data_IF_687861264718
#
_entry.id   IF_687861264718
#
_cell.length_a   1.000
_cell.length_b   1.000
_cell.length_c   1.000
_cell.angle_alpha   90.00
_cell.angle_beta   90.00
_cell.angle_gamma   90.00
#
_symmetry.space_group_name_H-M   'P 1'
#
loop_
_entity.id
_entity.type
_entity.pdbx_description
1 polymer ?
#
# COMPACT_ATOMS: atom_id res chain seq x y z
N UNK A 1 -37.31 46.85 -39.32
CA UNK A 1 -37.38 45.70 -38.18
C UNK A 1 -35.68 46.15 -37.69
N UNK A 2 -36.12 46.47 -36.51
CA UNK A 2 -34.89 47.58 -35.79
C UNK A 2 -33.51 46.23 -35.36
N UNK A 3 -32.58 46.17 -35.18
CA UNK A 3 -31.66 47.05 -33.93
C UNK A 3 -31.90 46.62 -32.98
N UNK A 4 -31.23 45.25 -32.16
CA UNK A 4 -29.44 45.86 -31.82
C UNK A 4 -28.82 44.82 -30.68
N UNK A 5 -27.64 44.57 -30.55
CA UNK A 5 -26.67 44.58 -29.82
C UNK A 5 -26.19 43.36 -29.11
N UNK A 6 -25.23 43.72 -28.47
CA UNK A 6 -23.74 42.74 -27.70
C UNK A 6 -24.44 41.85 -26.48
N UNK A 7 -23.82 41.34 -26.53
CA UNK A 7 -23.50 40.92 -24.62
C UNK A 7 -22.03 40.65 -24.57
N UNK A 8 -21.44 40.34 -23.09
CA UNK A 8 -20.30 40.30 -22.49
C UNK A 8 -20.14 38.92 -21.35
N UNK A 9 -19.43 38.64 -20.57
CA UNK A 9 -18.26 39.11 -19.92
C UNK A 9 -17.43 37.98 -19.71
N UNK A 10 -16.30 38.18 -19.61
CA UNK A 10 -15.09 37.44 -18.17
C UNK A 10 -15.53 37.60 -17.11
N UNK A 11 -15.66 37.01 -16.40
CA UNK A 11 -15.36 37.48 -15.29
C UNK A 11 -14.17 36.22 -14.08
N UNK A 12 -13.14 38.02 -13.70
CA UNK A 12 -12.54 37.53 -13.22
C UNK A 12 -12.78 37.51 -11.28
N UNK A 13 -12.14 35.98 -10.75
CA UNK A 13 -11.35 35.99 -9.98
C UNK A 13 -11.82 36.64 -8.21
N UNK A 14 -12.31 36.33 -7.43
CA UNK A 14 -10.92 36.64 -6.20
C UNK A 14 -10.31 35.77 -5.57
N UNK A 15 -9.37 35.70 -4.85
CA UNK A 15 -8.16 35.29 -4.05
C UNK A 15 -8.47 34.79 -2.81
N UNK A 16 -8.15 33.92 -2.39
CA UNK A 16 -6.96 32.64 -1.16
C UNK A 16 -7.23 33.35 -0.12
N UNK A 17 -7.31 32.35 0.92
CA UNK A 17 -6.59 32.54 2.35
C UNK A 17 -5.45 31.72 2.78
N UNK A 18 -4.38 32.47 2.45
CA UNK A 18 -3.43 31.42 3.22
C UNK A 18 -3.35 31.21 4.70
N UNK A 19 -3.62 30.28 5.52
CA UNK A 19 -3.66 30.24 6.99
C UNK A 19 -2.17 29.07 7.39
N UNK A 20 -1.45 29.44 7.86
CA UNK A 20 -0.15 28.67 8.24
C UNK A 20 -0.80 27.82 9.64
N UNK A 21 0.03 26.58 9.08
CA UNK A 21 0.59 25.94 10.92
C UNK A 21 -0.24 26.06 12.03
N UNK A 22 -0.61 24.82 12.09
CA UNK A 22 -0.75 23.84 13.24
C UNK A 22 -0.93 22.44 13.24
N UNK A 23 0.53 21.94 13.55
CA UNK A 23 0.42 20.50 13.65
C UNK A 23 -0.53 19.79 14.77
N UNK A 24 -1.34 18.47 14.09
CA UNK A 24 -1.67 17.88 15.35
C UNK A 24 -1.88 16.44 15.27
N UNK A 25 -0.26 16.55 15.44
CA UNK A 25 -0.11 15.02 16.09
C UNK A 25 -0.63 14.82 16.87
N UNK A 26 -2.07 13.38 16.47
CA UNK A 26 -2.80 12.99 17.63
C UNK A 26 -1.46 12.33 18.80
N UNK A 27 -1.55 12.35 19.91
CA UNK A 27 -0.60 11.33 21.01
C UNK A 27 -1.09 10.28 20.93
N UNK A 28 -0.47 9.21 20.69
CA UNK A 28 -0.45 7.62 21.27
C UNK A 28 -1.53 6.85 20.78
N UNK A 29 -1.61 6.28 19.28
CA UNK A 29 -2.00 5.10 18.93
C UNK A 29 -1.25 3.69 19.47
N UNK A 30 -2.00 3.49 20.36
CA UNK A 30 -1.42 1.65 20.80
C UNK A 30 -0.89 1.10 19.50
N UNK A 31 0.05 0.84 19.52
CA UNK A 31 0.83 0.34 18.58
C UNK A 31 0.07 -0.75 18.00
N UNK A 32 0.23 -0.85 16.99
CA UNK A 32 -1.12 -2.13 16.76
C UNK A 32 -0.74 -3.10 16.58
N UNK A 33 -0.80 -4.30 17.43
CA UNK A 33 -0.48 -5.65 17.38
C UNK A 33 -0.03 -5.79 15.90
N UNK A 34 0.84 -5.94 15.51
CA UNK A 34 1.14 -6.50 13.66
C UNK A 34 -0.15 -7.66 13.80
N UNK A 35 -0.55 -7.90 12.72
CA UNK A 35 -1.84 -8.59 12.49
C UNK A 35 -1.04 -9.98 12.13
N UNK A 36 -1.90 -11.31 12.43
CA UNK A 36 -0.91 -12.47 12.43
C UNK A 36 -0.17 -12.39 11.24
N UNK A 37 -0.79 -12.24 10.17
CA UNK A 37 -0.25 -12.27 8.94
C UNK A 37 0.86 -11.46 8.62
N UNK A 38 1.02 -10.32 9.19
CA UNK A 38 1.95 -9.42 9.59
C UNK A 38 3.03 -9.78 10.23
N UNK A 39 2.68 -10.41 11.43
CA UNK A 39 3.81 -11.09 12.36
C UNK A 39 4.57 -12.09 11.47
N UNK A 40 3.93 -13.29 10.63
CA UNK A 40 4.38 -14.30 10.24
C UNK A 40 5.03 -13.68 8.75
N UNK A 41 5.15 -13.02 8.65
CA UNK A 41 5.92 -12.14 7.32
C UNK A 41 7.26 -11.53 8.31
N UNK A 42 6.79 -10.67 9.29
CA UNK A 42 8.17 -10.74 10.11
C UNK A 42 8.89 -11.65 10.64
N UNK A 43 8.72 -12.67 11.42
CA UNK A 43 8.98 -13.95 11.29
C UNK A 43 10.08 -14.51 10.58
N UNK A 44 9.37 -14.77 9.51
CA UNK A 44 9.82 -15.45 7.89
C UNK A 44 11.25 -14.41 7.41
N UNK A 45 11.10 -12.91 7.82
CA UNK A 45 12.35 -11.99 7.38
C UNK A 45 13.02 -12.16 8.31
N UNK A 46 13.26 -12.14 9.46
CA UNK A 46 13.99 -12.26 10.47
C UNK A 46 15.08 -13.12 10.70
N UNK A 47 14.32 -14.36 10.46
CA UNK A 47 14.77 -15.64 9.82
C UNK A 47 16.05 -15.73 8.32
N UNK A 48 15.32 -15.38 7.72
CA UNK A 48 15.72 -14.59 6.53
C UNK A 48 17.21 -14.32 6.43
N UNK A 49 16.72 -13.00 7.09
CA UNK A 49 18.34 -11.93 7.16
C UNK A 49 19.18 -12.24 8.97
N UNK A 50 18.59 -13.10 9.22
CA UNK A 50 19.02 -13.64 10.72
C UNK A 50 19.73 -11.79 11.41
N UNK A 51 18.62 -11.65 11.77
CA UNK A 51 17.90 -10.35 12.89
C UNK A 51 17.28 -10.44 13.55
N UNK A 52 16.95 -9.53 14.47
CA UNK A 52 15.87 -9.50 15.54
C UNK A 52 15.12 -9.43 14.92
N UNK A 53 13.57 -9.65 15.17
CA UNK A 53 11.97 -9.52 14.75
C UNK A 53 11.81 -7.72 14.89
N UNK A 54 12.82 -7.46 16.23
CA UNK A 54 12.67 -5.86 16.76
C UNK A 54 12.98 -4.78 15.41
N UNK A 55 14.25 -5.66 14.75
CA UNK A 55 15.30 -4.57 14.04
C UNK A 55 14.43 -4.40 12.39
N UNK A 56 13.15 -5.12 12.46
CA UNK A 56 12.20 -4.94 11.01
C UNK A 56 10.65 -4.04 11.76
N UNK A 57 10.65 -3.54 10.48
CA UNK A 57 9.69 -2.39 10.38
C UNK A 57 8.28 -2.81 9.47
N UNK A 58 7.06 -2.73 10.40
CA UNK A 58 5.99 -2.90 9.50
C UNK A 58 5.69 -1.81 8.41
N UNK A 59 6.04 -1.41 7.28
CA UNK A 59 5.91 0.23 6.28
C UNK A 59 4.05 0.05 6.06
N UNK A 60 3.93 -1.17 5.47
CA UNK A 60 2.25 -1.27 4.91
C UNK A 60 1.69 -2.81 5.25
N UNK A 61 0.67 -2.78 5.60
CA UNK A 61 -0.55 -3.68 5.40
C UNK A 61 -1.84 -3.33 4.77
N UNK A 62 -2.12 -3.94 3.56
CA UNK A 62 -2.94 -3.40 2.73
C UNK A 62 -4.06 -4.84 2.17
N UNK A 63 -5.14 -4.68 2.47
CA UNK A 63 -5.82 -6.03 2.34
C UNK A 63 -6.31 -5.53 0.57
N UNK A 64 -6.15 -6.52 -0.69
CA UNK A 64 -5.77 -6.56 -1.64
C UNK A 64 -6.27 -7.63 -2.72
N UNK A 65 -6.85 -7.29 -3.92
CA UNK A 65 -7.88 -7.87 -4.58
C UNK A 65 -6.67 -8.55 -5.81
N UNK A 66 -6.05 -9.66 -5.75
CA UNK A 66 -4.76 -10.13 -6.89
C UNK A 66 -5.89 -10.75 -7.68
N UNK A 67 -5.30 -10.04 -9.14
CA UNK A 67 -5.41 -10.70 -10.51
C UNK A 67 -5.76 -12.25 -11.35
N UNK A 68 -4.53 -13.08 -10.17
CA UNK A 68 -4.86 -14.18 -10.38
C UNK A 68 -4.13 -15.20 -9.56
N UNK A 69 -4.02 -16.32 -9.63
CA UNK A 69 -3.57 -17.37 -8.62
C UNK A 69 -2.03 -17.05 -8.47
N UNK A 70 -1.28 -16.35 -8.85
CA UNK A 70 -0.21 -16.12 -8.41
C UNK A 70 0.21 -15.15 -6.99
N UNK A 71 -1.05 -14.47 -7.21
CA UNK A 71 -0.83 -13.42 -6.23
C UNK A 71 -0.04 -12.33 -5.83
N UNK A 72 0.52 -11.59 -7.43
CA UNK A 72 1.06 -10.71 -8.00
C UNK A 72 2.28 -10.90 -7.64
N UNK A 73 2.98 -12.49 -7.43
CA UNK A 73 3.88 -13.05 -7.35
C UNK A 73 4.33 -14.19 -8.61
N UNK A 74 4.12 -13.38 -9.84
CA UNK A 74 3.92 -14.76 -10.95
C UNK A 74 6.08 -15.06 -11.63
N UNK A 75 5.95 -16.53 -11.32
CA UNK A 75 6.99 -16.89 -11.94
C UNK A 75 7.30 -17.11 -13.42
N UNK A 76 8.33 -17.07 -14.24
CA UNK A 76 8.57 -17.26 -15.71
C UNK A 76 8.23 -18.52 -15.65
N UNK A 77 7.49 -18.95 -16.83
CA UNK A 77 7.11 -20.29 -17.26
C UNK A 77 6.24 -21.17 -16.41
N UNK A 78 5.46 -20.54 -15.19
CA UNK A 78 4.53 -21.26 -14.47
C UNK A 78 3.53 -20.82 -14.47
N UNK A 79 2.33 -21.45 -14.95
CA UNK A 79 0.73 -21.00 -15.10
C UNK A 79 0.03 -20.99 -13.90
N UNK A 80 -1.27 -19.88 -13.64
CA UNK A 80 -1.57 -19.48 -12.55
C UNK A 80 -3.24 -19.46 -13.00
N UNK A 81 -4.02 -19.82 -12.11
CA UNK A 81 -5.73 -19.55 -12.14
C UNK A 81 -6.09 -17.70 -12.35
N UNK A 82 -6.95 -17.56 -13.42
CA UNK A 82 -7.48 -16.40 -13.63
C UNK A 82 -8.62 -15.87 -13.19
N UNK A 83 -8.45 -16.28 -11.44
CA UNK A 83 -9.63 -15.89 -10.82
C UNK A 83 -8.98 -14.95 -9.82
N UNK A 84 -10.00 -14.10 -9.43
CA UNK A 84 -9.53 -12.80 -8.30
C UNK A 84 -9.12 -13.54 -7.06
N UNK A 85 -8.55 -13.24 -6.04
CA UNK A 85 -8.24 -13.55 -4.60
C UNK A 85 -7.89 -12.63 -4.02
N UNK A 86 -8.44 -13.08 -2.99
CA UNK A 86 -8.92 -12.09 -1.70
C UNK A 86 -7.67 -12.13 -1.20
N UNK A 87 -6.58 -11.00 -0.36
CA UNK A 87 -5.41 -11.17 0.30
C UNK A 87 -4.77 -9.76 0.81
N UNK A 88 -3.59 -10.31 1.32
CA UNK A 88 -2.72 -8.79 1.70
C UNK A 88 -1.35 -8.41 1.07
N UNK A 89 -1.01 -7.40 0.81
CA UNK A 89 0.19 -6.90 0.28
C UNK A 89 0.82 -6.67 1.80
N UNK A 90 1.94 -6.66 2.35
CA UNK A 90 2.64 -6.87 3.37
C UNK A 90 3.99 -6.15 3.34
N UNK A 91 4.82 -4.73 3.57
CA UNK A 91 5.63 -4.06 2.99
C UNK A 91 6.53 -3.81 4.48
N UNK A 92 7.89 -4.77 4.42
CA UNK A 92 8.41 -4.65 5.67
C UNK A 92 9.61 -3.80 5.03
N UNK A 93 10.71 -3.06 6.51
CA UNK A 93 11.99 -2.44 6.28
C UNK A 93 12.60 -2.85 6.88
N UNK A 94 13.70 -3.57 7.13
CA UNK A 94 14.98 -4.27 7.43
C UNK A 94 16.18 -3.39 6.85
N UNK A 95 17.18 -2.69 7.82
CA UNK A 95 17.98 -2.28 7.20
C UNK A 95 17.89 -0.80 6.53
N UNK A 96 16.96 -0.72 6.06
CA UNK A 96 16.69 0.18 5.21
C UNK A 96 16.31 0.02 3.90
N UNK A 97 16.72 -1.85 3.40
CA UNK A 97 15.67 -2.25 2.44
C UNK A 97 14.34 -2.53 2.62
N UNK A 98 13.75 -2.83 1.39
CA UNK A 98 12.11 -3.07 1.55
C UNK A 98 12.01 -4.35 1.42
N UNK A 99 11.01 -5.46 1.96
CA UNK A 99 10.53 -6.48 1.49
C UNK A 99 9.08 -6.64 1.18
N UNK A 100 8.74 -7.39 0.45
CA UNK A 100 7.17 -7.72 0.17
C UNK A 100 6.64 -8.87 0.02
N UNK A 101 6.20 -9.05 1.19
CA UNK A 101 5.16 -10.13 1.45
C UNK A 101 3.52 -10.39 0.80
N UNK A 102 3.58 -11.39 0.64
CA UNK A 102 2.51 -11.46 -0.23
C UNK A 102 1.19 -12.35 0.51
N UNK A 103 -0.33 -12.41 0.63
CA UNK A 103 -0.81 -13.89 1.42
C UNK A 103 -2.18 -13.46 0.14
N UNK A 104 -2.99 -14.48 0.26
CA UNK A 104 -4.37 -15.08 -0.31
C UNK A 104 -4.96 -16.67 -0.48
N UNK A 105 -6.39 -16.42 -0.77
CA UNK A 105 -6.51 -17.24 -1.21
C UNK A 105 -6.59 -19.07 -0.46
N UNK A 106 -6.21 -18.11 1.13
CA UNK A 106 -6.06 -19.84 1.98
C UNK A 106 -4.64 -19.94 2.52
N UNK A 107 -3.69 -19.10 1.33
CA UNK A 107 -1.97 -18.83 1.66
C UNK A 107 -1.98 -18.10 2.34
N UNK A 108 -0.50 -18.44 3.52
CA UNK A 108 0.18 -17.53 4.31
C UNK A 108 1.04 -17.07 3.78
N UNK A 109 1.50 -16.06 4.61
CA UNK A 109 2.57 -14.85 4.06
C UNK A 109 3.47 -15.40 3.30
N UNK A 110 4.07 -14.93 2.43
CA UNK A 110 4.93 -15.40 1.31
C UNK A 110 6.33 -14.22 0.84
N UNK A 111 7.00 -14.49 0.79
CA UNK A 111 8.27 -13.42 0.54
C UNK A 111 8.13 -13.09 -1.04
N UNK A 112 7.83 -12.20 -1.70
CA UNK A 112 7.57 -11.76 -3.24
C UNK A 112 8.93 -11.26 -3.60
N UNK A 113 9.94 -11.61 -4.23
CA UNK A 113 11.36 -10.83 -4.64
C UNK A 113 11.25 -10.50 -5.69
N UNK A 114 9.80 -10.40 -6.62
CA UNK A 114 9.83 -9.63 -7.82
C UNK A 114 8.27 -9.65 -7.77
N UNK A 115 7.56 -8.18 -7.38
CA UNK A 115 6.14 -8.16 -7.23
C UNK A 115 5.79 -7.34 -8.66
N UNK A 116 4.23 -8.22 -9.42
CA UNK A 116 3.82 -8.01 -10.39
C UNK A 116 3.03 -6.81 -10.31
N UNK A 117 2.50 -6.58 -9.51
CA UNK A 117 1.45 -5.59 -9.15
C UNK A 117 1.16 -5.28 -7.67
#
# INVERSE_FOLDING_TARGET
MALVLSGCASTSEPQDPSTEDTVSTSPGEPTPSPSPVAQQAVTDLAGTLGVDEGDITLLELEEVTWRDGSLGCAQSGKMYTQALVDGQRIVLSAGGQRYEYHSGGGRDAFYCENPTQ
#
